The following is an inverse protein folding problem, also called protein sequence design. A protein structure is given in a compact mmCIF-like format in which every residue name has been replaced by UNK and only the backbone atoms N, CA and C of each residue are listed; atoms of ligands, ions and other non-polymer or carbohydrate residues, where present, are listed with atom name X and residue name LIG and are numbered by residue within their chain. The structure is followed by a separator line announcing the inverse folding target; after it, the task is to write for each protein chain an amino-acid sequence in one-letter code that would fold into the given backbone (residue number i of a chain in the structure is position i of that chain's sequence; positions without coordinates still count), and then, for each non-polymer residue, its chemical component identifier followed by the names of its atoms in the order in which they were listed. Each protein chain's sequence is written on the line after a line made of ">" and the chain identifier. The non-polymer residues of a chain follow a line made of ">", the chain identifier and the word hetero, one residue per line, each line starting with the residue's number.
data_IF_087975874786
#
_entry.id   IF_087975874786
#
_cell.length_a   1.000
_cell.length_b   1.000
_cell.length_c   1.000
_cell.angle_alpha   90.00
_cell.angle_beta   90.00
_cell.angle_gamma   90.00
#
_symmetry.space_group_name_H-M   'P 1'
#
loop_
_entity.id
_entity.type
_entity.pdbx_description
1 polymer ?
#
# COMPACT_ATOMS: atom_id res chain seq x y z
N UNK A 1 -17.67 -16.97 -17.82
CA UNK A 1 -17.54 -17.85 -18.92
C UNK A 1 -15.96 -17.72 -19.33
N UNK A 2 -15.26 -16.84 -19.90
CA UNK A 2 -13.44 -16.94 -20.04
C UNK A 2 -12.91 -17.27 -19.03
N UNK A 3 -13.47 -16.58 -17.94
CA UNK A 3 -11.82 -16.87 -16.72
C UNK A 3 -12.25 -18.62 -16.30
N UNK A 4 -13.44 -19.20 -16.36
CA UNK A 4 -13.32 -20.51 -16.47
C UNK A 4 -12.37 -21.73 -16.82
N UNK A 5 -12.09 -21.16 -18.12
CA UNK A 5 -11.21 -21.64 -19.16
C UNK A 5 -10.21 -22.29 -18.31
N UNK A 6 -9.61 -21.76 -17.16
CA UNK A 6 -8.53 -21.64 -16.35
C UNK A 6 -8.83 -23.05 -15.58
N UNK A 7 -8.09 -24.32 -14.83
CA UNK A 7 -7.99 -24.92 -14.13
C UNK A 7 -7.74 -24.21 -12.66
N UNK A 8 -7.11 -23.20 -12.58
CA UNK A 8 -7.19 -21.95 -11.00
C UNK A 8 -7.41 -21.23 -11.58
N UNK A 9 -8.22 -20.22 -10.73
CA UNK A 9 -8.23 -18.62 -11.06
C UNK A 9 -8.26 -18.13 -9.65
N UNK A 10 -6.64 -17.65 -8.95
CA UNK A 10 -6.14 -16.61 -8.01
C UNK A 10 -6.96 -15.26 -7.82
N UNK A 11 -7.30 -15.49 -6.73
CA UNK A 11 -7.19 -13.78 -6.42
C UNK A 11 -6.70 -13.36 -5.17
N UNK A 12 -6.65 -11.97 -4.91
CA UNK A 12 -5.62 -11.17 -3.97
C UNK A 12 -6.69 -11.53 -2.93
N UNK A 13 -7.51 -11.56 -2.56
CA UNK A 13 -8.77 -11.41 -1.16
C UNK A 13 -9.36 -12.64 -1.49
N UNK A 14 -9.80 -12.98 -0.11
CA UNK A 14 -10.58 -14.11 0.02
C UNK A 14 -11.94 -14.35 -0.37
N UNK A 15 -12.50 -12.71 -0.30
CA UNK A 15 -13.68 -12.00 -0.49
C UNK A 15 -14.01 -11.71 -1.76
N UNK A 16 -12.84 -11.36 -2.56
CA UNK A 16 -12.77 -11.48 -4.19
C UNK A 16 -13.28 -13.31 -5.25
N UNK A 17 -12.61 -13.77 -4.19
CA UNK A 17 -13.21 -15.31 -4.74
C UNK A 17 -14.40 -15.47 -4.36
N UNK A 18 -14.92 -15.42 -3.53
CA UNK A 18 -16.34 -15.17 -2.92
C UNK A 18 -17.22 -14.82 -3.70
N UNK A 19 -16.92 -13.64 -4.12
CA UNK A 19 -17.78 -12.77 -4.99
C UNK A 19 -17.73 -13.12 -6.34
N UNK A 20 -16.49 -13.71 -7.20
CA UNK A 20 -16.58 -14.37 -8.29
C UNK A 20 -17.11 -16.15 -7.94
N UNK A 21 -17.56 -16.83 -7.32
CA UNK A 21 -18.00 -18.09 -7.51
C UNK A 21 -19.41 -17.95 -7.15
N UNK A 22 -19.93 -16.61 -6.33
CA UNK A 22 -21.23 -15.71 -6.63
C UNK A 22 -21.56 -15.73 -7.37
N UNK A 23 -20.76 -14.78 -8.33
CA UNK A 23 -21.22 -14.51 -9.89
C UNK A 23 -21.16 -16.33 -10.80
N UNK A 24 -20.57 -16.72 -10.62
CA UNK A 24 -20.82 -18.20 -11.28
C UNK A 24 -21.68 -18.28 -11.16
N UNK A 25 -22.09 -18.69 -10.04
CA UNK A 25 -23.49 -19.91 -9.39
C UNK A 25 -24.63 -19.09 -9.95
N UNK A 26 -24.95 -17.46 -9.43
CA UNK A 26 -25.80 -16.84 -10.52
C UNK A 26 -25.96 -16.29 -12.03
N UNK A 27 -24.96 -15.98 -12.30
CA UNK A 27 -25.00 -15.71 -13.57
C UNK A 27 -24.60 -17.20 -14.86
N UNK A 28 -24.15 -18.04 -14.30
CA UNK A 28 -23.73 -18.95 -15.12
C UNK A 28 -24.85 -20.35 -14.94
N UNK A 29 -25.78 -20.54 -13.56
CA UNK A 29 -26.13 -21.15 -13.03
C UNK A 29 -25.42 -22.70 -13.20
N UNK A 30 -24.09 -22.83 -12.57
CA UNK A 30 -23.54 -23.88 -12.75
C UNK A 30 -23.12 -24.36 -11.21
N UNK A 31 -22.79 -25.54 -10.56
CA UNK A 31 -22.54 -26.08 -9.66
C UNK A 31 -21.37 -25.17 -8.79
N UNK A 32 -21.18 -25.07 -7.96
CA UNK A 32 -20.24 -24.62 -6.64
C UNK A 32 -20.54 -25.03 -5.78
N UNK A 33 -19.34 -25.95 -5.12
CA UNK A 33 -19.16 -26.96 -3.87
C UNK A 33 -17.36 -25.86 -3.40
N UNK A 34 -17.82 -24.95 -2.32
CA UNK A 34 -16.38 -24.53 -1.83
C UNK A 34 -16.31 -23.78 -2.32
N UNK A 35 -14.95 -24.00 -2.93
CA UNK A 35 -13.72 -23.31 -3.64
C UNK A 35 -13.65 -24.10 -5.35
N UNK A 36 -14.45 -25.23 -5.42
CA UNK A 36 -14.58 -25.90 -6.59
C UNK A 36 -16.18 -25.63 -7.61
N UNK A 37 -15.78 -24.90 -8.33
CA UNK A 37 -16.88 -24.82 -9.74
C UNK A 37 -16.99 -26.29 -10.92
N UNK A 38 -17.72 -26.75 -11.27
CA UNK A 38 -18.07 -27.63 -11.91
C UNK A 38 -18.33 -27.08 -13.44
N UNK A 39 -17.43 -27.10 -14.47
CA UNK A 39 -17.21 -26.68 -15.51
C UNK A 39 -17.66 -27.56 -16.85
N UNK A 40 -18.82 -27.56 -17.51
CA UNK A 40 -19.38 -28.69 -18.39
C UNK A 40 -18.83 -28.15 -19.95
N UNK A 41 -18.74 -27.29 -20.29
CA UNK A 41 -17.61 -27.23 -21.11
C UNK A 41 -16.69 -26.63 -21.88
N UNK A 42 -16.55 -27.93 -22.92
CA UNK A 42 -15.18 -28.64 -23.18
C UNK A 42 -14.69 -30.26 -22.49
N UNK A 43 -16.15 -30.72 -21.63
CA UNK A 43 -15.49 -31.88 -21.01
C UNK A 43 -15.87 -31.74 -19.83
N UNK A 44 -16.77 -32.75 -18.73
CA UNK A 44 -16.56 -32.58 -17.44
C UNK A 44 -15.44 -32.20 -16.82
N UNK A 45 -15.02 -30.98 -16.19
CA UNK A 45 -13.89 -30.79 -15.47
C UNK A 45 -14.36 -30.04 -14.24
N UNK A 46 -13.22 -29.73 -13.38
CA UNK A 46 -13.58 -28.92 -12.46
C UNK A 46 -12.14 -27.53 -12.51
N UNK A 47 -12.90 -26.63 -11.73
CA UNK A 47 -11.88 -25.18 -12.05
C UNK A 47 -11.72 -24.73 -10.56
N UNK A 48 -10.90 -24.03 -9.62
CA UNK A 48 -10.62 -23.88 -8.33
C UNK A 48 -10.73 -22.60 -8.27
N UNK A 49 -11.11 -21.67 -7.94
CA UNK A 49 -11.42 -19.88 -7.68
C UNK A 49 -10.87 -19.77 -5.96
N UNK A 50 -9.67 -19.41 -5.34
CA UNK A 50 -9.36 -19.19 -4.01
C UNK A 50 -8.52 -17.89 -3.95
N UNK A 51 -8.16 -17.59 -2.98
CA UNK A 51 -7.24 -16.13 -2.91
C UNK A 51 -5.96 -16.98 -2.64
N UNK A 52 -5.03 -15.95 -2.93
CA UNK A 52 -3.57 -16.31 -3.08
C UNK A 52 -2.68 -14.63 -3.17
N UNK A 53 -2.96 -14.14 -1.71
CA UNK A 53 -2.18 -12.60 -1.57
C UNK A 53 -1.12 -12.25 -2.02
N UNK A 54 -0.83 -11.71 -3.13
CA UNK A 54 0.81 -11.51 -3.47
C UNK A 54 1.45 -10.99 -2.51
N UNK A 55 2.91 -10.96 -3.00
CA UNK A 55 3.76 -10.23 -1.85
C UNK A 55 5.61 -10.02 -2.38
N UNK A 56 5.98 -9.65 -2.24
CA UNK A 56 7.45 -9.27 -2.56
C UNK A 56 8.77 -10.11 -2.28
N UNK A 57 9.81 -10.06 -3.55
CA UNK A 57 10.70 -10.46 -3.37
C UNK A 57 11.35 -9.56 -2.07
N UNK A 58 11.71 -9.72 -0.61
CA UNK A 58 12.33 -8.76 0.49
C UNK A 58 13.87 -8.78 0.59
N UNK A 59 14.08 -9.84 -0.13
CA UNK A 59 15.63 -9.48 0.15
C UNK A 59 16.39 -8.32 -0.50
N UNK A 60 16.21 -8.01 -1.59
CA UNK A 60 16.42 -6.51 -2.58
C UNK A 60 15.97 -5.44 -1.38
N UNK A 61 14.81 -5.81 -0.74
CA UNK A 61 14.78 -4.35 -0.13
C UNK A 61 15.34 -4.59 1.43
N UNK A 62 15.72 -5.28 1.87
CA UNK A 62 16.35 -5.79 3.48
C UNK A 62 17.94 -5.35 3.08
N UNK A 63 18.52 -5.71 1.83
CA UNK A 63 19.52 -5.46 1.53
C UNK A 63 20.31 -4.16 1.34
N UNK A 64 19.23 -3.22 0.23
CA UNK A 64 19.41 -1.82 0.56
C UNK A 64 19.31 -1.31 1.42
N UNK A 65 18.56 -1.79 2.79
CA UNK A 65 17.94 -1.10 3.44
C UNK A 65 19.41 -0.63 4.98
N UNK A 66 20.35 -2.29 4.54
CA UNK A 66 21.24 -2.46 5.05
C UNK A 66 22.52 -1.92 5.13
N UNK A 67 22.87 -1.22 3.47
CA UNK A 67 23.74 -0.78 2.61
C UNK A 67 24.10 1.39 3.85
N UNK A 68 25.39 0.96 3.50
CA UNK A 68 25.63 2.20 4.26
C UNK A 68 25.33 3.56 3.32
N UNK A 69 25.46 3.63 2.15
CA UNK A 69 25.16 4.76 1.46
C UNK A 69 23.74 4.92 1.11
N UNK A 70 22.59 4.02 1.09
CA UNK A 70 21.30 4.29 1.44
C UNK A 70 21.25 4.92 2.54
N UNK A 71 21.56 4.40 3.72
CA UNK A 71 21.05 5.11 4.78
C UNK A 71 21.49 6.37 5.04
N UNK A 72 22.83 6.78 4.37
CA UNK A 72 23.18 8.18 4.21
C UNK A 72 22.66 9.08 3.49
N UNK A 73 21.87 8.43 2.23
CA UNK A 73 21.01 9.09 1.66
C UNK A 73 19.60 9.44 2.12
N UNK A 74 18.89 8.94 2.97
CA UNK A 74 18.10 8.78 3.78
C UNK A 74 18.57 9.71 5.00
N UNK A 75 19.45 10.11 5.88
CA UNK A 75 19.99 10.97 6.70
C UNK A 75 20.06 12.30 5.33
N UNK A 76 20.45 12.52 4.23
CA UNK A 76 20.17 13.27 3.61
C UNK A 76 19.14 14.00 3.14
N UNK A 77 18.32 13.26 2.57
CA UNK A 77 16.67 13.72 2.43
C UNK A 77 16.11 14.24 3.54
N UNK A 78 16.44 13.97 5.28
CA UNK A 78 15.74 14.30 5.91
C UNK A 78 16.60 15.79 6.04
N UNK A 79 17.87 16.23 5.99
CA UNK A 79 18.55 17.33 5.77
C UNK A 79 17.70 18.26 4.87
N UNK A 80 17.65 17.85 3.73
CA UNK A 80 17.39 18.88 2.93
C UNK A 80 15.64 19.18 2.94
N UNK A 81 15.15 18.35 3.66
CA UNK A 81 14.01 18.65 3.81
C UNK A 81 13.79 19.89 5.03
N UNK A 82 14.69 19.96 5.92
CA UNK A 82 14.99 21.07 6.93
C UNK A 82 14.40 20.61 8.38
N UNK A 83 15.20 19.32 8.45
CA UNK A 83 15.33 18.38 9.32
C UNK A 83 14.16 18.00 10.32
N UNK A 84 12.78 18.11 9.51
CA UNK A 84 11.31 18.43 10.57
C UNK A 84 11.51 17.01 11.42
N UNK A 85 10.60 16.94 12.73
CA UNK A 85 10.78 16.08 13.74
C UNK A 85 10.10 15.12 13.44
N UNK A 86 8.83 14.81 12.12
CA UNK A 86 7.96 13.65 11.28
C UNK A 86 8.22 14.19 9.96
N UNK A 87 8.52 12.89 9.07
CA UNK A 87 8.31 13.11 7.69
C UNK A 87 7.21 11.60 7.58
N UNK A 88 6.05 12.20 7.09
CA UNK A 88 5.07 11.20 6.41
C UNK A 88 5.42 11.01 5.16
N UNK A 89 5.30 9.77 4.34
CA UNK A 89 5.73 9.58 3.31
C UNK A 89 4.15 8.63 2.93
N UNK A 90 4.13 9.56 1.37
CA UNK A 90 2.83 8.70 0.44
C UNK A 90 3.56 8.41 -0.81
N UNK A 91 3.50 7.02 -1.30
CA UNK A 91 3.98 6.54 -2.42
C UNK A 91 3.37 5.71 -2.79
N UNK A 92 2.63 5.73 -4.08
CA UNK A 92 1.90 5.71 -4.82
C UNK A 92 1.81 5.52 -6.99
N UNK A 93 1.35 5.20 -7.67
CA UNK A 93 1.11 5.36 -8.71
C UNK A 93 -0.06 6.81 -8.77
N UNK A 94 -0.25 7.89 -9.65
CA UNK A 94 -1.05 8.37 -9.87
C UNK A 94 -2.77 7.68 -10.23
N UNK A 95 -3.15 7.61 -9.30
CA UNK A 95 -4.41 6.75 -9.41
C UNK A 95 -5.86 7.19 -8.26
N UNK A 96 -6.59 7.16 -9.15
CA UNK A 96 -8.09 7.54 -8.26
C UNK A 96 -7.95 6.40 -7.05
N UNK A 97 -8.26 5.39 -7.30
CA UNK A 97 -7.97 4.75 -6.00
C UNK A 97 -7.01 4.62 -5.10
N UNK A 98 -6.40 5.47 -5.55
CA UNK A 98 -5.42 5.58 -4.64
C UNK A 98 -5.12 6.11 -3.02
N UNK A 99 -6.13 6.86 -3.09
CA UNK A 99 -6.94 7.88 -1.98
C UNK A 99 -5.91 9.00 -1.70
N UNK A 100 -4.97 9.63 -2.53
CA UNK A 100 -3.91 10.74 -2.04
C UNK A 100 -4.91 11.90 -2.17
N UNK A 101 -5.96 12.10 -2.51
CA UNK A 101 -6.47 13.35 -2.34
C UNK A 101 -7.28 13.50 -0.83
N UNK A 102 -7.77 11.76 -0.73
CA UNK A 102 -7.61 12.27 1.00
C UNK A 102 -6.99 12.70 2.14
N UNK A 103 -5.50 12.00 1.77
CA UNK A 103 -4.16 12.23 2.88
C UNK A 103 -3.99 13.44 2.53
N UNK A 104 -3.55 14.27 1.35
CA UNK A 104 -3.60 15.54 1.66
C UNK A 104 -4.84 16.40 2.25
N UNK A 105 -6.08 15.91 1.84
CA UNK A 105 -6.89 16.18 2.83
C UNK A 105 -7.09 16.62 4.19
N UNK A 106 -6.44 15.52 4.94
CA UNK A 106 -6.50 15.21 6.09
C UNK A 106 -5.24 15.96 6.64
N UNK A 107 -3.83 15.53 5.74
CA UNK A 107 -3.17 16.42 6.36
C UNK A 107 -3.30 18.47 6.78
N UNK A 108 -3.65 18.49 5.20
CA UNK A 108 -4.34 19.81 5.50
C UNK A 108 -5.09 20.47 6.58
N UNK A 109 -6.33 19.66 7.12
CA UNK A 109 -6.99 19.91 7.59
C UNK A 109 -6.16 19.48 9.36
N UNK A 110 -5.40 18.98 9.39
CA UNK A 110 -4.35 19.06 10.69
C UNK A 110 -3.83 19.99 10.85
N UNK A 111 -3.42 20.59 9.78
CA UNK A 111 -2.31 21.99 9.81
C UNK A 111 -3.58 23.49 10.23
N UNK A 112 -4.59 22.90 9.82
CA UNK A 112 -5.83 24.19 9.55
C UNK A 112 -5.94 24.38 11.02
N UNK A 113 -6.20 23.04 11.73
CA UNK A 113 -6.45 22.66 13.45
C UNK A 113 -5.51 23.03 13.93
N UNK A 114 -4.00 23.51 13.83
CA UNK A 114 -2.71 23.26 14.68
C UNK A 114 -2.68 22.52 15.31
N UNK A 115 -2.85 20.42 14.29
CA UNK A 115 -2.67 19.62 15.65
C UNK A 115 -1.32 19.40 15.23
N UNK A 116 -0.69 20.10 14.03
CA UNK A 116 0.58 19.34 13.67
C UNK A 116 0.98 20.93 12.82
N UNK A 117 2.80 20.86 12.59
CA UNK A 117 3.16 22.54 12.03
C UNK A 117 3.79 21.95 11.18
N UNK A 118 4.18 22.87 10.03
CA UNK A 118 5.38 22.49 9.30
C UNK A 118 7.00 22.37 9.54
N UNK A 119 7.04 23.10 10.76
CA UNK A 119 8.62 23.09 11.54
C UNK A 119 8.97 21.73 11.68
N UNK A 120 7.81 21.05 12.39
CA UNK A 120 7.50 19.65 13.12
C UNK A 120 7.07 18.47 12.57
N UNK A 121 6.45 18.63 11.30
CA UNK A 121 5.83 17.66 10.36
C UNK A 121 5.67 17.81 8.93
N UNK A 122 6.58 17.27 8.11
CA UNK A 122 6.33 17.27 6.74
C UNK A 122 5.43 16.11 6.30
N UNK A 123 4.52 16.22 4.96
CA UNK A 123 4.47 15.12 3.80
C UNK A 123 5.25 15.05 2.61
N UNK A 124 5.57 13.86 2.62
CA UNK A 124 6.22 13.85 1.29
C UNK A 124 5.31 12.37 -0.44
N UNK A 125 5.15 13.32 -0.86
CA UNK A 125 4.23 12.30 -1.58
C UNK A 125 5.04 11.75 -3.08
N UNK A 126 5.60 10.98 -3.25
CA UNK A 126 5.91 10.58 -4.56
C UNK A 126 4.33 10.22 -5.30
N UNK A 127 4.46 10.67 -6.55
CA UNK A 127 3.56 9.78 -7.21
C UNK A 127 4.12 9.58 -8.88
N UNK A 128 4.12 8.78 -8.71
CA UNK A 128 4.74 7.81 -10.38
C UNK A 128 3.42 8.35 -11.07
N UNK A 129 4.03 8.85 -12.47
CA UNK A 129 3.15 8.76 -13.87
C UNK A 129 2.52 7.63 -13.87
N UNK A 130 1.22 8.06 -14.24
CA UNK A 130 0.08 6.31 -15.11
C UNK A 130 -0.60 6.91 -15.84
N UNK A 131 -1.28 6.48 -16.92
CA UNK A 131 -2.18 6.62 -18.11
C UNK A 131 -2.26 8.19 -18.23
N UNK A 132 -1.26 8.81 -18.50
CA UNK A 132 -1.56 10.35 -18.88
C UNK A 132 -2.23 10.55 -19.87
N UNK A 133 -2.64 9.59 -20.86
CA UNK A 133 -3.86 10.11 -21.93
C UNK A 133 -4.54 9.82 -21.76
N UNK A 134 -5.18 9.65 -20.46
CA UNK A 134 -6.25 9.43 -19.75
C UNK A 134 -7.22 10.61 -19.13
N UNK A 135 -8.39 11.21 -19.67
CA UNK A 135 -8.98 12.50 -18.81
C UNK A 135 -8.63 12.65 -18.23
N UNK A 136 -9.62 11.33 -16.55
CA UNK A 136 -9.65 11.31 -15.74
C UNK A 136 -8.56 11.01 -14.82
N UNK A 137 -7.26 10.92 -15.22
CA UNK A 137 -5.97 10.80 -14.51
C UNK A 137 -5.17 11.96 -14.69
N UNK A 138 -5.25 12.87 -15.80
CA UNK A 138 -5.60 14.09 -16.09
C UNK A 138 -6.04 14.95 -15.31
N UNK A 139 -7.08 14.93 -15.13
CA UNK A 139 -8.11 15.93 -14.20
C UNK A 139 -7.47 15.09 -12.50
N UNK A 140 -7.16 14.14 -12.27
CA UNK A 140 -6.84 13.80 -10.85
C UNK A 140 -5.32 14.28 -10.34
N UNK A 141 -4.44 14.89 -11.59
CA UNK A 141 -3.25 15.18 -11.22
C UNK A 141 -3.45 16.67 -10.91
N UNK A 142 -4.52 17.46 -11.61
CA UNK A 142 -4.78 18.70 -11.74
C UNK A 142 -5.31 19.24 -10.41
N UNK A 143 -6.10 17.73 -9.90
CA UNK A 143 -7.15 18.30 -8.38
C UNK A 143 -5.88 18.24 -7.42
N UNK A 144 -4.86 17.18 -7.50
CA UNK A 144 -3.89 17.15 -6.29
C UNK A 144 -2.75 18.12 -6.25
N UNK A 145 -2.06 18.85 -7.75
CA UNK A 145 -1.51 19.29 -7.48
C UNK A 145 -1.84 21.03 -7.40
N UNK A 146 -3.42 21.37 -7.44
CA UNK A 146 -3.69 22.34 -7.02
C UNK A 146 -3.82 22.30 -5.66
N UNK A 147 -4.40 21.08 -5.02
CA UNK A 147 -4.73 21.23 -3.39
C UNK A 147 -2.95 21.21 -2.90
N UNK A 148 -2.32 20.50 -3.27
CA UNK A 148 -0.93 20.81 -2.76
C UNK A 148 -0.01 21.98 -2.76
N UNK A 149 -0.36 22.90 -3.76
CA UNK A 149 -0.35 24.28 -4.05
C UNK A 149 -1.11 25.55 -3.35
N UNK A 150 -1.84 24.67 -2.81
CA UNK A 150 -2.80 25.50 -2.06
C UNK A 150 -2.51 25.66 -0.50
N UNK A 151 -2.15 24.11 0.04
CA UNK A 151 -1.95 23.99 1.36
C UNK A 151 -0.83 24.46 1.90
N UNK A 152 0.47 24.18 0.34
CA UNK A 152 1.91 24.72 0.78
C UNK A 152 1.40 26.32 0.85
N UNK A 153 0.76 27.10 -0.19
CA UNK A 153 0.59 28.45 0.06
C UNK A 153 0.08 29.31 0.98
N UNK A 154 -0.59 28.27 1.81
CA UNK A 154 -1.40 28.74 3.32
C UNK A 154 -0.31 28.62 4.48
N UNK A 155 0.50 27.47 4.45
CA UNK A 155 1.36 27.00 5.85
C UNK A 155 2.64 26.71 5.59
N UNK A 156 3.40 27.33 4.44
CA UNK A 156 4.81 27.10 3.99
C UNK A 156 5.49 28.18 4.73
N UNK A 157 6.78 28.06 5.25
CA UNK A 157 7.74 28.67 5.99
C UNK A 157 8.86 28.77 4.54
N UNK A 158 9.87 29.76 5.36
CA UNK A 158 10.69 30.30 4.14
C UNK A 158 12.02 28.81 4.22
N UNK A 159 11.64 28.21 5.42
CA UNK A 159 12.60 27.13 5.23
C UNK A 159 12.13 25.36 5.64
N UNK A 160 10.34 25.87 6.15
CA UNK A 160 9.92 24.14 5.93
C UNK A 160 8.76 24.65 4.71
N UNK A 161 8.49 23.25 4.00
CA UNK A 161 7.36 23.05 3.07
C UNK A 161 6.34 22.11 3.64
N UNK A 162 4.82 22.13 4.05
CA UNK A 162 4.13 21.56 4.42
C UNK A 162 4.05 20.10 3.67
N UNK A 163 4.11 19.86 2.39
CA UNK A 163 3.82 19.13 1.08
C UNK A 163 4.94 19.28 0.05
N UNK A 164 6.00 18.22 0.31
CA UNK A 164 6.70 18.11 -0.53
C UNK A 164 6.24 17.05 -1.76
N UNK A 165 5.57 17.22 -2.66
CA UNK A 165 4.91 16.71 -3.79
C UNK A 165 6.11 16.26 -4.90
N UNK A 166 6.30 14.89 -5.67
CA UNK A 166 6.82 14.57 -6.54
C UNK A 166 6.82 13.88 -7.37
N UNK A 167 6.10 14.44 -8.78
CA UNK A 167 5.79 14.01 -9.67
C UNK A 167 6.52 13.05 -10.56
N UNK A 168 7.11 12.01 -10.51
CA UNK A 168 8.05 11.25 -10.72
C UNK A 168 8.83 9.71 -10.14
N UNK A 169 8.89 8.97 -11.40
CA UNK A 169 9.28 7.47 -10.43
C UNK A 169 11.06 7.69 -10.15
N UNK A 170 11.02 6.80 -9.17
CA UNK A 170 12.42 6.81 -8.80
C UNK A 170 13.04 5.14 -8.45
N UNK A 171 14.31 5.23 -8.80
CA UNK A 171 15.12 3.85 -8.88
C UNK A 171 15.13 3.53 -7.06
N UNK A 172 15.28 2.07 -7.09
CA UNK A 172 14.80 1.61 -6.09
C UNK A 172 15.69 1.76 -4.71
N UNK A 173 16.41 2.16 -5.01
CA UNK A 173 17.57 2.63 -3.99
C UNK A 173 17.28 3.88 -3.36
N UNK A 174 16.79 4.72 -4.39
CA UNK A 174 16.45 6.13 -3.64
C UNK A 174 14.67 5.93 -2.68
N UNK A 175 14.12 4.92 -3.50
CA UNK A 175 12.83 4.30 -2.64
C UNK A 175 13.28 3.82 -1.53
N UNK A 176 14.10 3.14 -1.45
CA UNK A 176 14.53 2.42 -0.29
C UNK A 176 15.43 3.69 1.41
N UNK A 177 15.44 5.16 0.34
CA UNK A 177 15.94 5.40 1.49
C UNK A 177 15.28 6.21 1.63
N UNK A 178 13.92 6.72 1.08
CA UNK A 178 13.19 7.44 1.32
C UNK A 178 12.22 6.66 2.57
N UNK A 179 11.89 5.35 2.23
CA UNK A 179 11.38 4.62 3.23
C UNK A 179 11.75 4.40 4.43
N UNK A 180 13.29 4.67 4.47
CA UNK A 180 14.16 4.94 5.58
C UNK A 180 13.87 6.21 6.56
N UNK A 181 14.00 7.13 5.22
CA UNK A 181 13.88 8.31 5.93
C UNK A 181 12.94 9.04 6.54
N UNK A 182 11.51 8.14 6.29
CA UNK A 182 10.09 8.69 6.86
C UNK A 182 9.93 7.98 7.79
N UNK A 183 9.21 8.37 9.36
CA UNK A 183 8.66 8.31 10.32
C UNK A 183 7.04 7.40 9.98
N UNK A 184 6.60 7.72 9.19
CA UNK A 184 4.87 7.30 8.60
C UNK A 184 4.91 6.72 7.64
N UNK A 185 4.11 5.76 6.95
CA UNK A 185 4.18 5.68 5.97
C UNK A 185 2.94 5.31 5.78
N UNK A 186 1.78 6.13 4.96
CA UNK A 186 0.76 6.02 5.00
C UNK A 186 0.00 5.61 3.15
N UNK A 187 -0.64 4.69 3.52
CA UNK A 187 -1.51 3.91 2.60
C UNK A 187 -2.84 4.14 2.51
N UNK A 188 -3.25 4.82 1.89
CA UNK A 188 -4.56 5.37 2.28
C UNK A 188 -5.76 5.19 0.94
N UNK A 189 -5.05 3.95 0.20
CA UNK A 189 -6.01 3.47 -0.86
C UNK A 189 -7.60 3.08 -0.97
N UNK A 190 -8.23 4.18 -1.44
CA UNK A 190 -9.88 3.52 -1.36
C UNK A 190 -10.21 2.03 -1.79
N UNK A 191 -9.58 1.52 -3.35
CA UNK A 191 -9.60 0.30 -2.97
C UNK A 191 -8.30 -0.51 -4.10
N UNK A 192 -7.78 -1.76 -3.47
CA UNK A 192 -6.57 -1.91 -3.63
C UNK A 192 -6.26 -3.75 -3.63
N UNK A 193 -6.22 -3.92 -4.58
CA UNK A 193 -5.62 -5.74 -4.57
C UNK A 193 -5.02 -5.76 -4.00
N UNK A 194 -3.97 -5.66 -3.59
CA UNK A 194 -2.90 -5.59 -2.93
C UNK A 194 -1.81 -4.87 -2.76
N UNK A 195 -1.75 -4.13 -1.80
CA UNK A 195 -0.57 -2.76 -1.88
C UNK A 195 0.79 -3.18 -1.80
N UNK A 196 1.53 -3.40 -2.77
CA UNK A 196 3.23 -3.90 -1.85
C UNK A 196 3.95 -2.73 -1.50
N UNK A 197 3.74 -1.53 -1.88
CA UNK A 197 4.32 -0.40 -1.48
C UNK A 197 4.39 -0.66 0.64
N UNK A 198 3.13 -0.67 0.85
CA UNK A 198 3.02 -1.43 2.48
C UNK A 198 3.96 -2.61 2.91
N UNK A 199 4.12 -3.28 2.32
CA UNK A 199 4.91 -4.46 1.81
C UNK A 199 7.12 -3.77 2.06
N UNK A 200 7.01 -3.33 1.19
CA UNK A 200 8.38 -2.77 1.02
C UNK A 200 8.62 -1.54 1.80
N UNK A 201 7.61 -1.12 2.49
CA UNK A 201 7.83 -0.23 3.67
C UNK A 201 8.75 -1.11 4.89
N UNK A 202 7.50 -1.84 5.02
CA UNK A 202 7.71 -3.12 6.54
C UNK A 202 9.01 -3.70 6.32
N UNK A 203 9.16 -3.83 4.87
CA UNK A 203 10.56 -5.08 4.44
C UNK A 203 12.15 -4.06 4.99
N UNK A 204 11.82 -2.96 4.36
CA UNK A 204 13.11 -1.88 4.71
C UNK A 204 13.13 -1.72 6.24
N UNK A 205 12.45 -1.87 7.25
CA UNK A 205 12.04 -1.34 8.60
C UNK A 205 12.97 -2.34 9.46
N UNK A 206 14.26 -2.79 9.33
CA UNK A 206 14.99 -3.79 9.90
C UNK A 206 15.73 -3.23 11.45
N UNK A 207 15.48 -2.11 11.45
CA UNK A 207 15.58 -1.12 12.81
C UNK A 207 14.37 -1.30 14.08
N UNK A 208 12.84 -1.78 13.14
CA UNK A 208 11.80 -1.49 14.05
C UNK A 208 11.62 -0.21 13.98
N UNK A 209 11.70 0.28 13.65
CA UNK A 209 10.79 1.96 14.11
C UNK A 209 9.96 1.92 12.97
N UNK A 210 9.33 3.11 13.02
CA UNK A 210 8.34 4.12 11.78
C UNK A 210 6.62 3.16 12.14
N UNK A 211 6.33 3.80 11.82
CA UNK A 211 4.62 3.42 11.35
C UNK A 211 3.99 3.09 10.58
N UNK A 212 3.22 1.83 10.17
CA UNK A 212 2.13 2.24 9.01
C UNK A 212 1.49 2.38 9.08
N UNK A 213 0.56 3.49 8.57
CA UNK A 213 -1.09 3.41 8.44
C UNK A 213 -1.49 3.29 7.38
N UNK A 214 -2.61 1.91 7.25
CA UNK A 214 -2.77 1.27 6.21
C UNK A 214 -4.50 1.09 5.82
N UNK A 215 -4.87 1.45 4.66
CA UNK A 215 -6.25 1.29 4.26
C UNK A 215 -7.09 -0.33 4.74
N UNK A 216 -7.84 -0.51 4.90
CA UNK A 216 -8.53 -1.63 5.23
C UNK A 216 -9.19 -2.27 4.05
N UNK A 217 -9.61 -1.16 3.15
CA UNK A 217 -10.02 -1.56 1.58
C UNK A 217 -8.31 -2.31 0.64
N UNK A 218 -7.25 -2.08 1.40
CA UNK A 218 -6.20 -2.84 0.68
C UNK A 218 -6.06 -4.49 1.22
N UNK A 219 -6.09 -5.01 0.26
CA UNK A 219 -5.57 -6.69 0.31
C UNK A 219 -4.46 -6.88 1.39
N UNK A 220 -3.57 -5.85 1.40
CA UNK A 220 -2.21 -5.65 2.38
C UNK A 220 -2.73 -5.80 3.77
N UNK A 221 -4.45 -5.20 4.09
CA UNK A 221 -4.46 -4.96 5.53
C UNK A 221 -5.30 -6.31 6.62
N UNK A 222 -5.78 -7.64 5.00
CA UNK A 222 -6.14 -8.87 5.48
C UNK A 222 -4.77 -9.14 6.25
N UNK A 223 -3.59 -9.29 5.95
CA UNK A 223 -2.25 -9.82 6.17
C UNK A 223 -1.34 -8.93 7.88
N UNK A 224 -1.46 -7.57 7.08
CA UNK A 224 -0.90 -6.49 7.75
C UNK A 224 -1.74 -5.73 9.35
N UNK A 225 -2.12 -6.60 10.08
CA UNK A 225 -3.35 -5.97 10.92
C UNK A 225 -2.39 -5.46 12.33
N UNK A 226 -1.34 -5.45 12.13
CA UNK A 226 -0.50 -4.25 13.48
C UNK A 226 -0.42 -2.99 13.14
N UNK A 227 -1.01 -2.61 11.94
CA UNK A 227 -0.75 -1.33 11.05
C UNK A 227 -1.71 -0.71 11.95
N UNK A 228 -2.04 0.68 11.60
CA UNK A 228 -2.61 1.50 12.61
C UNK A 228 -3.75 1.36 10.91
N UNK A 229 -4.91 0.51 11.07
CA UNK A 229 -5.98 0.59 10.37
C UNK A 229 -7.17 1.59 10.11
N UNK A 230 -6.93 2.05 8.95
CA UNK A 230 -7.92 3.57 8.78
C UNK A 230 -8.85 2.70 7.59
N UNK A 231 -10.28 3.63 7.90
CA UNK A 231 -11.04 3.98 6.42
C UNK A 231 -10.85 5.06 6.28
N UNK A 232 -10.25 5.41 4.54
CA UNK A 232 -9.84 6.57 4.39
C UNK A 232 -11.11 7.74 3.72
N UNK A 233 -12.34 6.91 3.66
CA UNK A 233 -13.48 7.76 3.73
C UNK A 233 -13.99 8.68 4.65
N UNK A 234 -13.18 7.95 5.92
CA UNK A 234 -13.75 8.45 7.17
C UNK A 234 -12.09 9.85 7.44
N UNK A 235 -12.29 10.70 6.80
CA UNK A 235 -11.51 12.10 7.26
C UNK A 235 -11.18 12.59 8.62
N UNK A 236 -12.02 12.50 9.55
CA UNK A 236 -11.83 12.61 10.77
C UNK A 236 -10.44 11.21 11.73
N UNK A 237 -11.60 10.09 10.99
CA UNK A 237 -10.37 8.67 11.16
C UNK A 237 -9.05 8.86 10.73
N UNK A 238 -8.84 9.39 9.56
CA UNK A 238 -7.85 9.53 8.98
C UNK A 238 -6.82 10.30 9.48
N UNK A 239 -6.86 12.06 9.67
CA UNK A 239 -6.75 12.27 11.05
C UNK A 239 -5.85 11.66 12.23
N UNK A 240 -7.03 11.26 12.74
CA UNK A 240 -6.86 10.55 14.15
C UNK A 240 -5.51 9.41 13.45
N UNK A 241 -5.49 8.73 13.22
CA UNK A 241 -4.91 7.55 12.23
C UNK A 241 -3.51 8.52 12.27
N UNK A 242 -3.33 9.63 11.49
CA UNK A 242 -2.24 10.05 11.09
C UNK A 242 -1.56 10.45 12.55
N UNK A 243 -1.85 11.26 13.72
CA UNK A 243 -1.63 11.81 15.06
C UNK A 243 -1.01 10.59 15.41
N UNK A 244 -2.19 9.44 15.71
CA UNK A 244 -1.67 8.30 16.25
C UNK A 244 0.11 7.64 15.79
N UNK A 245 -0.03 7.40 14.37
CA UNK A 245 1.48 7.34 14.02
C UNK A 245 2.27 8.76 14.28
N UNK A 246 2.36 9.64 14.48
CA UNK A 246 3.17 11.07 14.87
C UNK A 246 3.32 10.59 16.18
N UNK A 247 2.77 10.39 17.52
CA UNK A 247 2.84 10.51 18.48
C UNK A 247 3.06 9.19 18.94
N UNK A 248 3.56 8.31 18.59
CA UNK A 248 3.60 6.82 18.61
C UNK A 248 4.51 6.39 19.48
N UNK A 249 4.91 5.85 20.66
CA UNK A 249 5.84 6.16 21.61
C UNK A 249 6.77 4.85 20.72
N UNK A 250 8.45 4.84 20.49
CA UNK A 250 9.36 3.92 20.22
C UNK A 250 8.99 2.19 20.74
N UNK A 251 8.51 2.30 21.70
CA UNK A 251 8.67 0.48 22.19
C UNK A 251 6.93 -0.02 21.49
N UNK A 252 6.21 0.86 21.19
CA UNK A 252 4.75 0.69 20.58
C UNK A 252 5.67 0.23 19.01
N UNK A 253 6.06 1.63 18.59
CA UNK A 253 6.55 0.80 17.07
C UNK A 253 7.51 -0.09 16.77
N UNK A 254 8.28 -0.19 17.61
CA UNK A 254 9.31 -2.31 17.50
C UNK A 254 7.83 -3.52 17.60
N UNK A 255 6.72 -3.16 18.61
CA UNK A 255 6.37 -4.16 18.65
C UNK A 255 5.45 -4.23 17.60
N UNK A 256 4.80 -3.21 16.93
CA UNK A 256 3.86 -3.43 16.12
C UNK A 256 4.75 -3.44 14.77
N UNK A 257 6.13 -2.98 13.95
CA UNK A 257 7.19 -2.76 13.30
C UNK A 257 7.29 -5.05 13.19
N UNK A 258 8.04 -5.16 14.13
CA UNK A 258 8.33 -6.74 14.42
C UNK A 258 7.66 -7.68 13.92
N UNK A 259 5.70 -7.54 14.29
CA UNK A 259 5.21 -8.10 13.99
C UNK A 259 5.00 -8.02 12.37
N UNK A 260 5.04 -7.12 11.86
CA UNK A 260 4.41 -6.96 10.65
C UNK A 260 5.31 -7.71 9.74
N UNK A 261 6.37 -7.29 9.68
CA UNK A 261 7.90 -8.07 9.41
C UNK A 261 7.91 -9.20 9.38
N UNK A 262 7.29 -10.32 10.55
CA UNK A 262 7.60 -11.56 10.57
C UNK A 262 6.80 -12.32 9.88
N UNK A 263 5.35 -11.18 9.58
CA UNK A 263 4.28 -11.64 8.45
C UNK A 263 4.98 -11.46 7.06
N UNK A 264 5.48 -10.34 6.48
CA UNK A 264 5.66 -9.97 5.62
C UNK A 264 7.20 -11.02 4.93
N UNK A 265 7.88 -11.23 6.02
CA UNK A 265 8.78 -12.40 5.63
C UNK A 265 8.91 -13.64 5.51
N UNK A 266 7.95 -14.06 6.14
CA UNK A 266 7.42 -15.33 6.18
C UNK A 266 6.43 -15.68 4.71
N UNK A 267 5.82 -14.66 4.29
CA UNK A 267 4.58 -14.88 3.20
C UNK A 267 5.59 -13.97 1.95
N UNK A 268 6.53 -14.12 1.69
CA UNK A 268 6.82 -13.61 0.30
C UNK A 268 6.17 -14.08 -1.15
N UNK A 269 6.97 -13.48 -2.02
CA UNK A 269 6.57 -14.09 -3.56
C UNK A 269 7.00 -15.12 -3.36
N UNK A 270 8.12 -15.82 -3.28
CA UNK A 270 8.30 -17.23 -3.38
C UNK A 270 7.14 -18.31 -2.66
N UNK A 271 6.70 -17.72 -1.47
CA UNK A 271 5.50 -18.99 -0.39
C UNK A 271 4.27 -18.57 -1.96
N UNK A 272 4.18 -17.21 -2.48
CA UNK A 272 3.16 -16.79 -2.90
C UNK A 272 2.59 -17.76 -4.17
N UNK A 273 4.11 -17.85 -4.72
CA UNK A 273 3.96 -18.62 -6.09
C UNK A 273 3.78 -20.32 -6.13
N UNK A 274 4.42 -20.94 -5.05
CA UNK A 274 4.72 -22.24 -4.48
C UNK A 274 3.33 -22.63 -4.36
N UNK A 275 2.94 -21.79 -3.53
CA UNK A 275 1.27 -22.27 -3.07
C UNK A 275 0.38 -21.79 -4.26
N UNK A 276 0.44 -21.20 -5.18
CA UNK A 276 -0.35 -21.40 -6.33
C UNK A 276 -0.12 -22.35 -7.57
N UNK A 277 1.32 -22.76 -7.34
CA UNK A 277 1.89 -23.65 -8.42
C UNK A 277 0.80 -24.68 -7.83
N UNK A 278 1.17 -25.30 -6.49
CA UNK A 278 0.47 -26.38 -6.02
C UNK A 278 -0.65 -26.10 -6.30
N UNK A 279 -1.87 -25.80 -5.85
CA UNK A 279 -2.89 -25.48 -6.18
C UNK A 279 -3.66 -26.13 -7.63
N UNK A 280 -2.18 -25.43 -8.98
CA UNK A 280 -2.48 -25.71 -10.09
C UNK A 280 -2.07 -27.02 -10.17
N UNK A 281 -1.23 -27.72 -10.06
CA UNK A 281 -0.71 -29.11 -9.92
C UNK A 281 -1.51 -30.27 -9.11
N UNK A 282 -2.39 -30.20 -7.93
CA UNK A 282 -3.60 -30.33 -7.42
C UNK A 282 -4.84 -30.98 -8.34
N UNK A 283 -5.25 -29.52 -9.35
CA UNK A 283 -6.14 -29.94 -10.13
C UNK A 283 -6.17 -30.61 -10.86
N UNK A 284 -4.64 -30.76 -11.75
CA UNK A 284 -4.28 -31.24 -12.87
C UNK A 284 -4.24 -32.73 -12.16
N UNK A 285 -3.49 -33.18 -11.16
CA UNK A 285 -3.63 -34.67 -10.49
C UNK A 285 -4.96 -35.05 -10.69
N UNK A 286 -5.82 -34.31 -9.85
CA UNK A 286 -7.35 -34.86 -9.95
C UNK A 286 -7.89 -35.16 -10.97
N UNK A 287 -7.25 -34.83 -11.86
CA UNK A 287 -8.22 -35.39 -13.82
C UNK A 287 -8.18 -36.64 -13.76
#
# INVERSE_FOLDING_TARGET
>A
QGLLGADVVGFQRAQDATNFLTAVRRRLRLDVKGSTVSVPYGGPRTAVARAFPISIDTTPYTDLAARPDVRARAAEIREGLGNPRKILLGVDRLDYTKGIRHRIKAFGELLDEGRISVEDVTLVQVASPSRERVDAYVQLRDEIELAVARINGDHDTMDHTAIRYLHQGFPREEMVALYLAADAMLVTALRDGMNLVAKEYVATRGDQRGVLVLSEFTGAADELRQAVLVNPHDIEGLKDAIMQAVDMPPREQSRRMRALRKRVLENDVNAWSRDFLAALENVRSAR
#
